data_IF_932543074787
#
_entry.id   IF_932543074787
#
_cell.length_a   1.000
_cell.length_b   1.000
_cell.length_c   1.000
_cell.angle_alpha   90.00
_cell.angle_beta   90.00
_cell.angle_gamma   90.00
#
_symmetry.space_group_name_H-M   'P 1'
#
loop_
_entity.id
_entity.type
_entity.pdbx_description
1 polymer ?
#
# COMPACT_ATOMS: atom_id res chain seq x y z
N UNK A 1 -2.81 -33.03 -27.88
CA UNK A 1 -2.45 -31.38 -27.89
C UNK A 1 -2.03 -31.18 -26.74
N UNK A 2 -1.15 -30.46 -26.70
CA UNK A 2 -0.26 -30.30 -24.98
C UNK A 2 -0.73 -29.24 -24.41
N UNK A 3 -1.03 -29.33 -23.16
CA UNK A 3 -1.36 -28.35 -21.95
C UNK A 3 -0.05 -27.14 -22.13
N UNK A 4 -1.00 -25.81 -22.05
CA UNK A 4 -0.18 -24.71 -22.29
C UNK A 4 0.92 -24.68 -20.70
N UNK A 5 1.77 -24.23 -20.99
CA UNK A 5 2.65 -24.44 -19.96
C UNK A 5 2.35 -23.79 -18.71
N UNK A 6 2.45 -23.95 -17.49
CA UNK A 6 2.41 -23.21 -16.14
C UNK A 6 2.84 -21.51 -16.68
N UNK A 7 1.80 -20.52 -15.86
CA UNK A 7 2.15 -19.30 -16.60
C UNK A 7 3.03 -18.88 -15.13
N UNK A 8 3.76 -19.10 -15.53
CA UNK A 8 4.95 -17.98 -14.76
C UNK A 8 5.04 -16.63 -14.50
N UNK A 9 4.01 -16.53 -13.78
CA UNK A 9 3.64 -14.90 -13.19
C UNK A 9 5.69 -14.26 -13.27
N UNK A 10 5.63 -13.28 -14.69
CA UNK A 10 6.37 -12.55 -14.58
C UNK A 10 6.97 -11.96 -12.83
N UNK A 11 8.90 -12.35 -13.00
CA UNK A 11 9.23 -11.77 -11.70
C UNK A 11 8.38 -10.44 -10.81
N UNK A 12 8.07 -10.51 -10.11
CA UNK A 12 7.51 -9.08 -9.52
C UNK A 12 8.81 -7.69 -10.13
N UNK A 13 8.89 -7.24 -10.21
CA UNK A 13 9.57 -5.86 -10.41
C UNK A 13 10.09 -5.51 -9.15
N UNK A 14 11.22 -4.72 -8.29
CA UNK A 14 12.18 -4.78 -7.67
C UNK A 14 11.34 -3.67 -6.55
N UNK A 15 11.16 -3.69 -5.28
CA UNK A 15 10.53 -3.02 -4.73
C UNK A 15 11.13 -1.52 -4.33
N UNK A 16 11.92 -1.16 -4.46
CA UNK A 16 11.58 0.09 -4.48
C UNK A 16 11.09 0.86 -5.72
N UNK A 17 11.31 -0.05 -6.80
CA UNK A 17 10.52 1.00 -8.28
C UNK A 17 8.56 0.52 -7.76
N UNK A 18 8.62 -0.65 -6.94
CA UNK A 18 7.09 -1.04 -7.19
C UNK A 18 6.65 0.71 -5.87
N UNK A 19 7.14 0.83 -5.33
CA UNK A 19 7.04 1.89 -3.69
C UNK A 19 6.83 3.18 -4.96
N UNK A 20 7.57 3.47 -5.37
CA UNK A 20 7.98 4.74 -6.49
C UNK A 20 6.78 5.09 -7.61
N UNK A 21 6.15 3.64 -7.94
CA UNK A 21 4.99 3.60 -8.52
C UNK A 21 3.92 4.55 -8.18
N UNK A 22 3.94 3.67 -7.31
CA UNK A 22 2.39 4.02 -5.84
C UNK A 22 2.69 5.30 -5.59
N UNK A 23 3.42 6.06 -4.60
CA UNK A 23 3.87 6.99 -4.51
C UNK A 23 3.40 8.17 -5.37
N UNK A 24 3.77 7.85 -6.91
CA UNK A 24 3.66 8.66 -8.27
C UNK A 24 2.23 8.59 -8.43
N UNK A 25 1.31 7.65 -8.49
CA UNK A 25 -0.14 7.52 -8.41
C UNK A 25 -0.83 8.57 -7.91
N UNK A 26 -0.62 7.98 -6.30
CA UNK A 26 -1.15 8.83 -5.16
C UNK A 26 -0.96 10.75 -5.48
N UNK A 27 0.42 10.37 -5.49
CA UNK A 27 0.90 11.65 -5.84
C UNK A 27 -0.22 12.95 -7.38
N UNK A 28 -0.27 12.05 -8.10
CA UNK A 28 -1.03 12.71 -8.86
C UNK A 28 -2.50 12.21 -8.86
N UNK A 29 -3.08 11.54 -8.26
CA UNK A 29 -4.55 11.42 -7.63
C UNK A 29 -4.85 12.73 -6.74
N UNK A 30 -3.86 12.99 -5.57
CA UNK A 30 -4.09 14.03 -4.90
C UNK A 30 -3.70 15.22 -5.39
N UNK A 31 -2.83 15.33 -6.34
CA UNK A 31 -2.72 16.53 -7.57
C UNK A 31 -4.29 17.21 -7.95
N UNK A 32 -5.22 15.95 -7.87
CA UNK A 32 -6.02 16.24 -9.08
C UNK A 32 -5.52 16.09 -10.67
N UNK A 33 -4.75 15.58 -11.19
CA UNK A 33 -4.09 15.24 -12.35
C UNK A 33 -4.95 14.86 -12.83
N UNK A 34 -5.24 14.95 -14.13
CA UNK A 34 -6.17 14.84 -15.11
C UNK A 34 -5.79 13.22 -15.91
N UNK A 35 -6.37 12.00 -15.58
CA UNK A 35 -6.53 11.25 -16.54
C UNK A 35 -8.07 11.29 -17.74
N UNK A 36 -6.77 10.27 -18.84
CA UNK A 36 -8.23 10.11 -19.88
C UNK A 36 -9.07 8.70 -18.86
N UNK A 37 -7.96 8.15 -17.96
CA UNK A 37 -9.15 6.68 -17.42
C UNK A 37 -8.61 6.60 -15.82
N UNK A 38 -9.58 7.87 -15.35
CA UNK A 38 -8.94 7.57 -13.73
C UNK A 38 -9.59 6.50 -12.89
N UNK A 39 -9.76 5.83 -13.24
CA UNK A 39 -10.48 4.42 -12.60
C UNK A 39 -8.92 3.29 -12.72
N UNK A 40 -8.93 3.01 -14.00
CA UNK A 40 -8.09 2.28 -14.40
C UNK A 40 -6.54 2.71 -13.46
N UNK A 41 -6.17 3.95 -13.65
CA UNK A 41 -4.92 4.98 -12.90
C UNK A 41 -5.38 4.42 -11.34
N UNK A 42 -6.62 4.42 -10.49
CA UNK A 42 -6.68 3.86 -9.52
C UNK A 42 -6.64 2.44 -9.00
N UNK A 43 -6.83 1.76 -9.92
CA UNK A 43 -6.85 0.12 -9.86
C UNK A 43 -5.62 -0.57 -10.14
N UNK A 44 -4.77 0.38 -11.01
CA UNK A 44 -3.28 -0.12 -11.08
C UNK A 44 -2.72 0.62 -9.81
N UNK A 45 -2.43 1.70 -9.41
CA UNK A 45 -2.18 2.15 -7.87
C UNK A 45 -2.63 1.30 -7.20
N UNK A 46 -3.62 0.23 -6.93
CA UNK A 46 -3.85 -0.64 -5.76
C UNK A 46 -3.38 -1.84 -6.03
N UNK A 47 -3.19 -2.50 -7.04
CA UNK A 47 -2.38 -3.48 -7.60
C UNK A 47 -0.66 -3.50 -7.51
N UNK A 48 0.00 -2.03 -8.10
CA UNK A 48 1.33 -2.03 -7.52
C UNK A 48 1.50 -1.95 -5.94
N UNK A 49 0.55 -1.48 -4.93
CA UNK A 49 0.56 -1.67 -4.29
C UNK A 49 0.32 -3.15 -3.65
N UNK A 50 -0.80 -3.61 -3.69
CA UNK A 50 0.15 -4.75 -3.29
C UNK A 50 0.70 -5.48 -3.62
N UNK A 51 1.19 -5.80 -4.46
CA UNK A 51 2.77 -6.30 -4.97
C UNK A 51 3.50 -5.68 -4.24
N UNK A 52 3.58 -4.65 -3.74
CA UNK A 52 4.68 -4.12 -3.11
C UNK A 52 4.30 -4.44 -1.49
N UNK A 53 3.45 -4.56 -1.21
CA UNK A 53 3.30 -5.24 0.24
C UNK A 53 3.20 -6.65 0.40
N UNK A 54 3.07 -7.31 -0.87
CA UNK A 54 3.95 -8.75 -1.03
C UNK A 54 5.50 -9.39 -0.70
N UNK A 55 5.71 -8.10 -1.16
CA UNK A 55 7.47 -7.82 -1.50
C UNK A 55 8.18 -7.92 -0.25
N UNK A 56 7.79 -6.84 0.55
CA UNK A 56 7.67 -6.27 1.97
C UNK A 56 7.78 -7.58 3.03
N UNK A 57 6.80 -8.48 2.52
CA UNK A 57 6.34 -9.73 3.56
C UNK A 57 7.44 -10.97 2.89
N UNK A 58 7.73 -10.71 2.00
CA UNK A 58 8.55 -12.23 1.21
C UNK A 58 9.93 -11.69 2.14
N UNK A 59 9.92 -10.45 2.16
CA UNK A 59 11.79 -10.32 1.95
C UNK A 59 11.79 -10.02 3.84
N UNK A 60 11.10 -9.84 4.54
CA UNK A 60 10.64 -10.16 6.04
C UNK A 60 11.50 -8.64 6.04
N UNK A 61 11.30 -7.53 6.01
CA UNK A 61 11.76 -6.22 6.14
C UNK A 61 11.48 -5.76 7.48
N UNK A 62 10.35 -6.25 8.00
CA UNK A 62 9.47 -5.62 9.34
C UNK A 62 9.39 -7.01 9.69
N UNK A 63 10.16 -7.43 10.46
CA UNK A 63 10.13 -8.52 11.41
C UNK A 63 9.62 -8.21 12.73
N UNK A 64 8.10 -9.33 13.35
CA UNK A 64 7.70 -9.29 14.46
C UNK A 64 8.39 -8.62 15.97
N UNK A 65 9.94 -8.72 15.90
CA UNK A 65 10.14 -8.17 17.23
C UNK A 65 11.53 -7.35 16.70
N UNK A 66 11.46 -6.96 15.82
CA UNK A 66 12.07 -5.65 15.11
C UNK A 66 12.10 -4.05 15.97
N UNK A 67 12.60 -3.36 16.26
CA UNK A 67 12.82 -2.31 16.65
C UNK A 67 13.47 -1.34 15.46
N UNK A 68 12.70 -0.40 15.69
CA UNK A 68 12.76 0.54 14.76
C UNK A 68 14.47 1.05 14.05
N UNK A 69 14.99 1.04 14.98
CA UNK A 69 16.86 1.52 15.21
C UNK A 69 17.21 0.40 14.29
N UNK A 70 16.53 -0.92 14.13
CA UNK A 70 17.56 -2.21 13.21
C UNK A 70 16.93 -2.10 12.16
N UNK A 71 15.77 -1.44 12.02
CA UNK A 71 15.45 -1.15 10.71
C UNK A 71 16.38 -0.71 9.51
N UNK A 72 16.70 -1.06 8.47
CA UNK A 72 17.65 0.01 7.35
C UNK A 72 16.66 1.10 7.21
N UNK A 73 17.30 2.19 7.35
CA UNK A 73 17.41 3.68 6.90
C UNK A 73 16.99 3.67 5.07
N UNK A 74 16.93 2.99 4.48
CA UNK A 74 16.50 2.94 3.03
C UNK A 74 14.83 2.11 3.15
N UNK A 75 14.26 1.29 4.37
CA UNK A 75 13.27 0.47 3.77
C UNK A 75 12.00 1.31 4.80
N UNK A 76 12.99 2.29 6.20
CA UNK A 76 11.81 2.85 6.48
C UNK A 76 10.34 3.23 5.91
N UNK A 77 10.74 3.64 4.78
CA UNK A 77 9.94 4.16 3.89
C UNK A 77 8.82 3.67 3.55
N UNK A 78 8.49 2.40 3.41
CA UNK A 78 7.78 0.98 3.00
C UNK A 78 6.83 0.62 4.63
N UNK A 79 6.96 1.46 5.33
CA UNK A 79 5.72 1.38 6.54
C UNK A 79 4.71 2.28 5.88
N UNK A 80 4.65 3.02 4.81
CA UNK A 80 3.85 3.63 4.42
C UNK A 80 2.76 3.10 3.16
N UNK A 81 3.23 1.80 2.74
CA UNK A 81 2.33 1.15 2.16
C UNK A 81 0.76 1.36 2.45
N UNK A 82 0.84 0.70 3.79
CA UNK A 82 -0.93 0.71 3.92
C UNK A 82 -1.13 2.40 4.14
N UNK A 83 -0.53 3.09 4.55
CA UNK A 83 -1.07 4.72 4.03
C UNK A 83 -1.78 4.39 2.87
N UNK A 84 -0.51 4.64 1.79
CA UNK A 84 -1.15 5.24 0.17
C UNK A 84 -2.05 4.17 0.00
N UNK A 85 -2.19 2.93 0.60
CA UNK A 85 -3.50 1.81 0.15
C UNK A 85 -4.90 2.65 0.53
N UNK A 86 -4.48 2.86 1.66
CA UNK A 86 -5.98 3.67 2.13
C UNK A 86 -6.23 4.42 1.66
N UNK A 87 -5.80 5.59 1.33
CA UNK A 87 -5.78 6.80 0.92
C UNK A 87 -6.08 6.38 -0.99
N UNK A 88 -5.97 5.61 -1.60
CA UNK A 88 -6.43 5.16 -2.86
C UNK A 88 -7.65 4.48 -2.99
N UNK A 89 -7.90 3.77 -1.82
CA UNK A 89 -9.09 3.43 -1.69
C UNK A 89 -10.59 4.12 -1.25
N UNK A 90 -9.79 5.45 -0.78
CA UNK A 90 -11.00 6.46 -0.60
C UNK A 90 -11.16 7.17 -1.75
N UNK A 91 -10.53 7.23 -2.96
CA UNK A 91 -10.39 7.88 -4.14
C UNK A 91 -11.14 7.15 -5.08
N UNK A 92 -11.38 5.51 -4.86
CA UNK A 92 -12.63 5.33 -5.63
C UNK A 92 -13.54 5.80 -5.63
N UNK A 93 -14.61 5.99 -6.72
CA UNK A 93 -15.77 6.69 -6.51
C UNK A 93 -16.84 5.96 -6.91
N UNK A 94 -17.69 5.50 -6.39
CA UNK A 94 -18.63 4.46 -6.21
C UNK A 94 -19.54 5.27 -5.83
N UNK A 95 -20.80 4.91 -5.99
CA UNK A 95 -22.25 6.00 -5.61
C UNK A 95 -23.15 4.32 -4.91
N UNK A 96 -22.95 3.88 -5.00
CA UNK A 96 -23.64 2.38 -4.64
C UNK A 96 -23.40 1.71 -3.56
N UNK A 97 -24.00 2.16 -2.06
CA UNK A 97 -23.51 1.73 -0.76
C UNK A 97 -22.93 0.97 -0.68
N UNK A 98 -23.72 -0.61 -1.39
CA UNK A 98 -22.70 -1.89 -1.61
C UNK A 98 -21.30 -2.08 -1.43
N UNK A 99 -20.95 -1.31 -2.89
CA UNK A 99 -20.03 -1.00 -3.08
C UNK A 99 -18.83 -0.15 -2.25
N UNK A 100 -19.46 1.03 -2.07
CA UNK A 100 -18.91 2.14 -1.33
C UNK A 100 -18.34 1.70 0.07
N UNK A 101 -19.35 1.19 0.83
CA UNK A 101 -19.05 0.49 2.11
C UNK A 101 -17.56 -0.46 2.57
N UNK A 102 -17.71 -1.59 1.55
CA UNK A 102 -16.57 -2.11 2.03
C UNK A 102 -14.83 -1.78 1.46
N UNK A 103 -15.25 -0.20 0.20
CA UNK A 103 -13.92 0.72 0.12
C UNK A 103 -13.61 1.22 1.50
N UNK A 104 -14.54 1.92 2.08
CA UNK A 104 -14.34 2.71 3.59
C UNK A 104 -13.74 1.51 4.53
N UNK A 105 -14.49 0.38 4.75
CA UNK A 105 -13.71 -0.36 5.88
C UNK A 105 -12.47 -0.75 4.90
N UNK A 106 -12.19 -1.18 3.98
CA UNK A 106 -10.76 -1.89 3.97
C UNK A 106 -9.79 -0.19 4.01
N UNK A 107 -10.27 1.08 3.71
CA UNK A 107 -9.16 1.89 3.57
C UNK A 107 -8.87 2.17 5.28
N UNK A 108 -10.16 2.28 6.21
CA UNK A 108 -9.95 1.91 7.44
C UNK A 108 -9.13 1.20 8.34
N UNK A 109 -9.48 -0.11 7.70
CA UNK A 109 -8.42 -1.07 7.92
C UNK A 109 -6.98 -0.94 7.83
N UNK A 110 -6.32 -0.61 6.54
CA UNK A 110 -5.15 -0.30 6.17
C UNK A 110 -4.55 0.75 6.67
N UNK A 111 -5.48 1.59 7.06
CA UNK A 111 -5.06 3.05 8.36
C UNK A 111 -5.03 2.17 9.39
N UNK A 112 -5.43 1.75 10.11
CA UNK A 112 -5.33 0.98 11.55
C UNK A 112 -3.81 0.77 11.62
N UNK A 113 -3.98 -0.84 10.34
CA UNK A 113 -2.45 -1.50 9.86
C UNK A 113 -1.41 -0.59 10.22
N UNK A 114 -1.43 0.66 9.27
CA UNK A 114 -0.34 1.96 9.34
C UNK A 114 -0.42 1.93 10.64
N UNK A 115 -0.63 3.00 11.81
CA UNK A 115 -0.58 3.08 13.28
C UNK A 115 -0.26 1.75 14.04
N UNK A 116 -0.95 0.74 13.76
CA UNK A 116 -0.41 0.04 14.33
C UNK A 116 1.16 -0.40 14.45
N UNK A 117 2.20 -0.29 12.61
CA UNK A 117 3.03 -0.65 12.44
C UNK A 117 4.01 0.19 13.27
N UNK A 118 3.59 1.42 13.40
CA UNK A 118 4.52 2.96 13.69
C UNK A 118 4.39 2.64 15.12
N UNK A 119 2.96 1.92 15.83
CA UNK A 119 2.97 1.56 17.69
C UNK A 119 3.98 0.10 17.64
N UNK A 120 3.86 -0.66 17.15
CA UNK A 120 4.93 -2.11 17.34
C UNK A 120 6.09 -1.35 17.16
N UNK A 121 6.39 -0.33 15.97
CA UNK A 121 8.26 0.13 16.14
C UNK A 121 8.39 1.53 17.08
N UNK A 122 7.37 1.72 17.97
CA UNK A 122 7.66 3.06 18.79
C UNK A 122 7.83 4.11 17.83
N UNK A 123 7.56 4.33 16.87
CA UNK A 123 7.88 5.14 15.96
C UNK A 123 6.68 6.72 16.10
N UNK A 124 5.50 6.40 17.08
CA UNK A 124 4.38 7.31 17.61
C UNK A 124 5.25 7.85 18.54
N UNK A 125 5.09 9.50 18.99
CA UNK A 125 5.40 10.32 19.54
C UNK A 125 4.07 10.05 20.88
N UNK A 126 4.43 10.19 22.23
CA UNK A 126 3.63 10.48 23.07
C UNK A 126 1.97 10.21 22.49
N UNK A 127 2.17 12.05 22.20
CA UNK A 127 0.74 12.33 22.17
C UNK A 127 -0.19 11.74 21.15
N UNK A 128 0.85 11.05 20.25
CA UNK A 128 0.08 10.50 19.01
C UNK A 128 -0.68 8.84 19.60
N UNK A 129 -0.29 8.73 20.61
CA UNK A 129 -0.36 6.95 21.46
C UNK A 129 -1.82 7.08 21.96
N UNK A 130 -2.20 8.33 22.26
CA UNK A 130 -3.29 8.97 23.58
C UNK A 130 -4.11 9.20 23.31
N UNK A 131 -4.71 9.30 21.70
CA UNK A 131 -5.78 10.05 21.01
C UNK A 131 -6.42 9.27 20.49
#
# INVERSE_FOLDING_TARGET
IVLPPCSMEDPLPPLPLLFRRVQAIYAAVEAGEKSEDPAERLQTGLKLNEQAVRAVVSNDIFSRNEVLDDVNTGDIKYLLLPFYRGELLLRVNEYEPSKRIPLLHGALACLRGYLGDLHRLEALSKEARTG
#
